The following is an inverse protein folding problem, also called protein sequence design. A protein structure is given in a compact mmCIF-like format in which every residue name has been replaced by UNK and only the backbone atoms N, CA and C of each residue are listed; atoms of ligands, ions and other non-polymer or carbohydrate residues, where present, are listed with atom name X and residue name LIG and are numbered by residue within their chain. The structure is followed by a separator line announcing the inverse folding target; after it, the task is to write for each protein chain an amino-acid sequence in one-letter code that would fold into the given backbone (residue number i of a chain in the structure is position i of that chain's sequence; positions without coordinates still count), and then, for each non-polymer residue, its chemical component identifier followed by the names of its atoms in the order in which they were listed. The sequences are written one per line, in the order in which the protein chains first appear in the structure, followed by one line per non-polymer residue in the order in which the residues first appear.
data_IF_073078880813
#
_entry.id   IF_073078880813
#
_cell.length_a   1.000
_cell.length_b   1.000
_cell.length_c   1.000
_cell.angle_alpha   90.00
_cell.angle_beta   90.00
_cell.angle_gamma   90.00
#
_symmetry.space_group_name_H-M   'P 1'
#
loop_
_entity.id
_entity.type
_entity.pdbx_description
1 polymer ?
#
# COMPACT_ATOMS: atom_id res chain seq x y z
N UNK A 1 50.09 -61.04 -46.21
CA UNK A 1 49.05 -61.50 -45.53
C UNK A 1 49.89 -60.45 -44.31
N UNK A 2 49.25 -59.46 -43.80
CA UNK A 2 49.32 -59.04 -42.16
C UNK A 2 48.12 -58.35 -42.23
N UNK A 3 46.93 -58.41 -41.11
CA UNK A 3 46.27 -57.78 -40.98
C UNK A 3 46.53 -57.04 -39.75
N UNK A 4 45.66 -56.28 -39.70
CA UNK A 4 45.38 -55.58 -37.77
C UNK A 4 46.40 -54.71 -36.83
N UNK A 5 46.57 -53.52 -37.26
CA UNK A 5 46.13 -52.48 -36.08
C UNK A 5 45.45 -51.12 -36.18
N UNK A 6 44.21 -50.85 -36.33
CA UNK A 6 43.73 -49.45 -36.37
C UNK A 6 42.37 -49.19 -35.36
N UNK A 7 42.37 -49.60 -33.97
CA UNK A 7 41.28 -49.56 -33.06
C UNK A 7 41.07 -48.70 -32.17
N UNK A 8 42.24 -48.12 -31.34
CA UNK A 8 42.15 -47.86 -30.24
C UNK A 8 42.48 -45.65 -30.50
N UNK A 9 42.71 -44.91 -31.49
CA UNK A 9 42.39 -43.84 -31.08
C UNK A 9 40.81 -42.91 -31.66
N UNK A 10 39.51 -43.76 -32.12
CA UNK A 10 38.85 -42.97 -32.45
C UNK A 10 37.87 -42.68 -31.12
N UNK A 11 38.23 -43.86 -30.01
CA UNK A 11 37.04 -44.03 -28.92
C UNK A 11 37.61 -42.71 -27.87
N UNK A 12 38.69 -42.15 -27.55
CA UNK A 12 39.05 -40.42 -26.99
C UNK A 12 38.55 -39.45 -27.88
N UNK A 13 37.98 -39.54 -28.89
CA UNK A 13 37.90 -38.43 -29.85
C UNK A 13 36.35 -38.44 -29.17
N UNK A 14 35.78 -39.15 -29.64
CA UNK A 14 33.62 -39.06 -29.43
C UNK A 14 33.44 -38.77 -27.86
N UNK A 15 34.47 -39.65 -26.85
CA UNK A 15 34.17 -39.39 -25.41
C UNK A 15 34.47 -38.14 -24.53
N UNK A 16 35.38 -36.95 -25.40
CA UNK A 16 35.57 -35.90 -25.44
C UNK A 16 34.65 -34.93 -25.85
N UNK A 17 34.35 -35.75 -26.79
CA UNK A 17 32.93 -34.34 -27.50
C UNK A 17 31.27 -34.67 -26.78
N UNK A 18 31.40 -35.86 -26.19
CA UNK A 18 30.60 -36.15 -25.59
C UNK A 18 30.30 -35.62 -23.95
N UNK A 19 31.72 -35.40 -23.34
CA UNK A 19 31.41 -34.83 -22.43
C UNK A 19 31.54 -32.98 -22.99
N UNK A 20 31.73 -32.53 -23.47
CA UNK A 20 32.29 -31.15 -23.80
C UNK A 20 30.71 -30.65 -24.12
N UNK A 21 30.24 -31.16 -25.23
CA UNK A 21 28.18 -31.34 -25.27
C UNK A 21 27.19 -31.33 -24.48
N UNK A 22 27.64 -32.40 -22.88
CA UNK A 22 27.06 -32.83 -22.03
C UNK A 22 27.51 -31.23 -21.01
N UNK A 23 28.82 -31.11 -20.48
CA UNK A 23 28.85 -29.99 -19.75
C UNK A 23 27.85 -28.66 -20.35
N UNK A 24 28.22 -28.16 -22.17
CA UNK A 24 27.46 -26.67 -22.43
C UNK A 24 25.80 -26.98 -21.92
N UNK A 25 24.90 -28.15 -22.30
CA UNK A 25 23.77 -28.21 -21.77
C UNK A 25 23.33 -28.38 -20.50
N UNK A 26 24.44 -28.43 -19.54
CA UNK A 26 24.00 -28.41 -17.91
C UNK A 26 24.47 -26.73 -18.01
N UNK A 27 25.67 -26.32 -18.60
CA UNK A 27 25.64 -25.16 -18.12
C UNK A 27 24.50 -23.99 -18.54
N UNK A 28 24.02 -24.30 -19.73
CA UNK A 28 22.40 -23.66 -20.34
C UNK A 28 21.60 -23.86 -19.66
N UNK A 29 21.73 -25.07 -18.89
CA UNK A 29 20.07 -25.25 -17.69
C UNK A 29 20.44 -24.24 -16.98
N UNK A 30 21.36 -24.61 -16.17
CA UNK A 30 21.99 -23.39 -14.93
C UNK A 30 21.68 -22.09 -15.56
N UNK A 31 21.76 -21.69 -16.49
CA UNK A 31 21.69 -20.06 -17.07
C UNK A 31 20.42 -19.76 -16.94
N UNK A 32 19.43 -20.68 -17.77
CA UNK A 32 17.97 -20.95 -17.90
C UNK A 32 17.33 -20.86 -16.45
N UNK A 33 17.72 -21.80 -15.91
CA UNK A 33 16.95 -21.50 -14.29
C UNK A 33 17.53 -20.35 -13.29
N UNK A 34 18.54 -20.10 -13.70
CA UNK A 34 19.10 -18.65 -12.57
C UNK A 34 18.31 -17.74 -13.18
N UNK A 35 18.26 -17.09 -14.64
CA UNK A 35 17.26 -16.33 -15.72
C UNK A 35 15.83 -16.28 -15.19
N UNK A 36 15.01 -17.30 -15.01
CA UNK A 36 13.65 -17.84 -14.73
C UNK A 36 13.84 -17.21 -13.83
N UNK A 37 14.45 -17.64 -12.63
CA UNK A 37 14.28 -17.22 -11.17
C UNK A 37 14.39 -15.43 -10.77
N UNK A 38 15.34 -14.78 -11.61
CA UNK A 38 15.06 -13.29 -12.11
C UNK A 38 13.98 -12.54 -12.27
N UNK A 39 13.76 -13.39 -13.55
CA UNK A 39 12.47 -13.02 -14.09
C UNK A 39 11.28 -12.86 -13.30
N UNK A 40 11.04 -13.83 -12.31
CA UNK A 40 9.59 -14.27 -11.28
C UNK A 40 9.56 -13.09 -10.53
N UNK A 41 10.30 -12.08 -9.95
CA UNK A 41 10.48 -10.75 -9.37
C UNK A 41 10.22 -9.91 -10.22
N UNK A 42 10.28 -9.87 -11.34
CA UNK A 42 9.50 -8.98 -12.24
C UNK A 42 8.09 -8.64 -12.84
N UNK A 43 7.79 -9.85 -12.48
CA UNK A 43 6.35 -9.78 -12.66
C UNK A 43 5.42 -9.12 -11.38
N UNK A 44 5.67 -8.82 -10.56
CA UNK A 44 4.63 -8.61 -9.24
C UNK A 44 4.76 -7.04 -9.32
N UNK A 45 3.69 -6.24 -9.61
CA UNK A 45 3.36 -5.12 -9.13
C UNK A 45 4.27 -4.22 -10.06
N UNK A 46 4.44 -2.64 -9.64
CA UNK A 46 5.11 -1.23 -9.57
C UNK A 46 6.24 -1.17 -8.97
N UNK A 47 7.42 -0.57 -9.04
CA UNK A 47 8.56 0.01 -8.32
C UNK A 47 7.96 0.87 -7.28
N UNK A 48 8.41 0.78 -5.77
CA UNK A 48 7.95 1.45 -5.36
C UNK A 48 9.24 2.67 -5.18
N UNK A 49 9.20 3.66 -5.61
CA UNK A 49 10.04 4.81 -4.99
C UNK A 49 10.18 5.39 -3.83
N UNK A 50 11.16 6.09 -3.36
CA UNK A 50 11.32 7.03 -2.51
C UNK A 50 10.10 8.26 -2.30
N UNK A 51 8.92 8.38 -1.55
CA UNK A 51 8.62 9.68 -1.79
C UNK A 51 8.37 10.86 -2.02
N UNK A 52 8.06 11.58 -2.97
CA UNK A 52 8.32 12.84 -3.41
C UNK A 52 7.26 13.81 -2.84
N UNK A 53 5.85 13.47 -2.68
CA UNK A 53 4.95 14.21 -2.00
C UNK A 53 5.09 14.50 -0.25
N UNK A 54 4.71 15.70 0.10
CA UNK A 54 4.59 15.98 1.47
C UNK A 54 3.27 14.90 2.39
N UNK A 55 3.69 14.40 2.91
CA UNK A 55 3.22 13.49 4.18
C UNK A 55 2.38 14.73 4.98
N UNK A 56 1.03 14.45 5.49
CA UNK A 56 -0.09 15.20 5.93
C UNK A 56 0.63 15.66 7.27
N UNK A 57 -0.16 16.42 7.85
CA UNK A 57 0.77 17.02 9.22
C UNK A 57 -0.52 17.22 9.84
N UNK A 58 -0.89 16.92 10.97
CA UNK A 58 -2.07 17.01 11.81
C UNK A 58 -1.98 18.47 12.11
N UNK A 59 -3.16 19.22 11.56
CA UNK A 59 -3.57 20.76 12.25
C UNK A 59 -4.31 20.52 13.18
N UNK A 60 -4.06 21.05 14.52
CA UNK A 60 -5.07 20.83 15.38
C UNK A 60 -5.00 22.21 15.95
N UNK A 61 -6.10 22.73 15.87
CA UNK A 61 -6.41 24.17 17.13
C UNK A 61 -6.33 23.95 18.30
N UNK A 62 -6.06 23.75 19.36
CA UNK A 62 -6.61 23.73 20.93
C UNK A 62 -7.63 24.89 21.01
N UNK A 63 -7.89 25.38 20.47
CA UNK A 63 -8.55 26.36 20.37
C UNK A 63 -9.78 26.28 19.99
N UNK A 64 -10.33 25.16 18.79
CA UNK A 64 -11.14 25.67 17.78
C UNK A 64 -12.63 25.23 18.63
N UNK A 65 -13.30 25.66 18.07
CA UNK A 65 -14.96 25.20 18.58
C UNK A 65 -15.38 23.79 18.21
N UNK A 66 -16.03 23.50 19.16
CA UNK A 66 -16.63 21.96 18.64
C UNK A 66 -17.01 21.58 17.27
N UNK A 67 -17.55 22.30 16.78
CA UNK A 67 -17.84 21.97 14.89
C UNK A 67 -16.58 22.30 13.93
N UNK A 68 -15.84 23.34 14.86
CA UNK A 68 -14.73 23.20 14.09
C UNK A 68 -13.53 22.03 13.82
N UNK A 69 -13.49 21.73 15.29
CA UNK A 69 -12.76 20.79 15.45
C UNK A 69 -13.42 19.16 14.58
N UNK A 70 -14.53 18.84 14.72
CA UNK A 70 -15.23 17.51 13.34
C UNK A 70 -14.91 18.24 12.70
N UNK A 71 -14.93 19.27 11.64
CA UNK A 71 -14.08 19.51 10.45
C UNK A 71 -12.95 18.85 10.30
N UNK A 72 -11.77 19.58 10.88
CA UNK A 72 -10.59 19.11 11.19
C UNK A 72 -10.33 17.74 11.04
N UNK A 73 -10.87 16.90 12.42
CA UNK A 73 -11.20 15.38 12.25
C UNK A 73 -11.44 14.90 11.28
N UNK A 74 -12.47 14.93 10.74
CA UNK A 74 -12.80 15.08 9.68
C UNK A 74 -12.10 14.80 8.12
N UNK A 75 -11.25 16.30 7.74
CA UNK A 75 -10.09 15.96 6.49
C UNK A 75 -9.05 15.42 7.05
N UNK A 76 -8.91 15.63 8.60
CA UNK A 76 -7.38 14.24 9.11
C UNK A 76 -7.53 13.29 8.80
N UNK A 77 -8.92 12.33 9.18
CA UNK A 77 -8.81 10.89 8.24
C UNK A 77 -8.73 10.74 6.88
N UNK A 78 -9.39 11.76 6.26
CA UNK A 78 -8.92 11.69 5.09
C UNK A 78 -7.64 11.66 4.06
N UNK A 79 -7.25 12.91 4.99
CA UNK A 79 -5.58 13.03 4.38
C UNK A 79 -4.56 11.81 4.88
N UNK A 80 -5.44 11.56 6.51
CA UNK A 80 -3.85 10.00 7.11
C UNK A 80 -4.42 8.98 6.00
N UNK A 81 -5.15 8.50 5.51
CA UNK A 81 -5.29 7.42 4.46
C UNK A 81 -5.34 7.96 3.31
N UNK A 82 -5.23 9.05 2.98
CA UNK A 82 -4.73 9.34 1.34
C UNK A 82 -2.81 9.47 1.80
N UNK A 83 -2.54 9.62 2.60
CA UNK A 83 -1.29 9.39 2.62
C UNK A 83 -0.25 10.73 1.89
N UNK A 84 -0.74 11.54 1.46
CA UNK A 84 -0.60 12.68 0.36
C UNK A 84 -1.20 14.08 0.85
N UNK A 85 -0.34 15.12 0.78
CA UNK A 85 -0.98 16.22 1.81
C UNK A 85 -1.86 16.85 0.13
N UNK A 86 -3.00 17.34 0.20
CA UNK A 86 -3.70 17.54 -0.76
C UNK A 86 -4.86 18.87 -0.43
N UNK A 87 -5.37 19.50 -0.89
CA UNK A 87 -6.95 20.43 -0.50
C UNK A 87 -7.81 19.76 -0.19
N UNK A 88 -8.35 20.05 0.80
CA UNK A 88 -10.13 18.96 0.89
C UNK A 88 -11.23 20.22 1.70
N UNK A 89 -12.43 19.57 1.34
CA UNK A 89 -13.14 20.60 1.60
C UNK A 89 -14.29 19.34 2.10
N UNK A 90 -14.89 20.43 3.17
CA UNK A 90 -16.37 19.69 3.98
C UNK A 90 -17.16 20.35 3.84
N UNK A 91 -18.46 19.35 3.88
CA UNK A 91 -19.50 19.51 3.20
C UNK A 91 -20.41 19.13 4.45
N UNK A 92 -21.27 19.44 5.47
CA UNK A 92 -22.43 18.75 5.93
C UNK A 92 -23.62 19.37 6.13
N UNK A 93 -24.67 18.27 6.45
CA UNK A 93 -26.20 18.50 6.24
C UNK A 93 -26.22 19.65 7.29
N UNK A 94 -25.06 19.98 8.47
CA UNK A 94 -25.32 21.48 9.56
C UNK A 94 -24.42 22.27 9.50
N UNK A 95 -24.67 23.43 9.88
CA UNK A 95 -23.50 24.25 9.86
C UNK A 95 -23.02 24.62 10.97
N UNK A 96 -23.49 23.64 12.10
CA UNK A 96 -22.87 23.95 13.64
C UNK A 96 -23.26 22.58 14.43
N UNK A 97 -23.00 22.73 15.84
CA UNK A 97 -23.45 21.58 16.65
C UNK A 97 -25.25 21.36 16.68
N UNK A 98 -25.85 20.52 16.26
CA UNK A 98 -27.05 20.21 15.99
C UNK A 98 -27.93 20.49 17.50
N UNK A 99 -29.21 20.73 17.99
CA UNK A 99 -29.89 21.31 19.30
C UNK A 99 -30.41 20.07 19.38
N UNK A 100 -30.26 18.77 18.88
CA UNK A 100 -31.54 17.79 18.92
C UNK A 100 -29.58 16.39 18.95
N UNK A 101 -29.48 15.27 19.41
CA UNK A 101 -29.24 14.48 18.82
C UNK A 101 -29.87 13.17 18.13
N UNK A 102 -28.87 12.80 16.76
CA UNK A 102 -28.82 12.48 15.55
C UNK A 102 -27.74 12.31 15.04
N UNK A 103 -28.30 11.18 13.65
CA UNK A 103 -27.32 11.80 12.61
C UNK A 103 -27.13 12.26 11.21
N UNK A 104 -26.03 12.72 11.28
CA UNK A 104 -26.04 13.78 9.96
C UNK A 104 -25.18 13.18 8.94
N UNK A 105 -24.88 13.52 7.62
CA UNK A 105 -24.35 13.24 6.69
C UNK A 105 -23.21 14.23 6.67
N UNK A 106 -22.04 14.04 6.64
CA UNK A 106 -21.06 15.10 5.73
C UNK A 106 -20.41 14.74 5.00
N UNK A 107 -19.44 14.71 3.68
CA UNK A 107 -18.98 14.56 3.23
C UNK A 107 -17.48 15.44 3.07
N UNK A 108 -16.64 14.91 2.35
CA UNK A 108 -15.15 15.38 2.32
C UNK A 108 -14.83 15.29 1.01
N UNK A 109 -14.38 16.40 0.13
CA UNK A 109 -13.85 16.05 -1.34
C UNK A 109 -12.54 16.33 -1.01
N UNK A 110 -11.86 15.49 -1.92
CA UNK A 110 -9.94 15.18 -1.75
C UNK A 110 -9.96 14.94 -3.41
N UNK A 111 -8.93 16.01 -3.73
CA UNK A 111 -8.68 15.82 -5.11
C UNK A 111 -10.09 15.56 -6.39
N UNK A 112 -10.58 16.47 -6.30
CA UNK A 112 -12.29 15.85 -6.76
C UNK A 112 -13.09 14.33 -6.38
N UNK A 113 -12.63 13.63 -5.55
CA UNK A 113 -13.54 12.48 -5.05
C UNK A 113 -14.03 12.63 -4.13
N UNK A 114 -15.38 12.26 -3.80
CA UNK A 114 -16.40 12.65 -2.12
C UNK A 114 -16.33 11.53 -1.25
N UNK A 115 -15.63 11.49 0.07
CA UNK A 115 -15.68 10.30 0.72
C UNK A 115 -16.99 10.75 1.90
N UNK A 116 -18.06 9.81 1.92
CA UNK A 116 -19.07 9.88 2.66
C UNK A 116 -18.78 9.84 4.17
N UNK A 117 -18.96 10.47 5.04
CA UNK A 117 -18.93 10.18 6.73
C UNK A 117 -20.50 10.41 7.06
N UNK A 118 -20.65 9.25 7.96
CA UNK A 118 -21.83 10.19 9.10
C UNK A 118 -21.53 10.15 10.25
N UNK A 119 -22.02 11.21 11.15
CA UNK A 119 -21.63 11.90 12.18
C UNK A 119 -22.43 11.83 12.96
N UNK A 120 -22.59 11.19 14.35
CA UNK A 120 -23.51 11.20 15.39
C UNK A 120 -23.25 12.02 16.45
N UNK A 121 -24.46 13.21 16.86
CA UNK A 121 -24.30 13.76 17.55
C UNK A 121 -25.62 13.46 18.94
N UNK A 122 -24.62 13.10 20.28
CA UNK A 122 -25.61 13.25 21.57
C UNK A 122 -25.41 14.36 21.87
N UNK A 123 -26.37 14.68 22.13
CA UNK A 123 -26.86 16.45 22.96
C UNK A 123 -27.44 16.20 24.44
N UNK A 124 -26.80 16.74 25.00
CA UNK A 124 -28.02 16.50 26.38
C UNK A 124 -27.48 18.02 26.75
N UNK A 125 -28.20 18.00 28.15
CA UNK A 125 -28.25 19.75 29.39
C UNK A 125 -27.44 18.92 30.80
N UNK A 126 -26.58 19.78 31.22
CA UNK A 126 -26.32 19.14 32.52
C UNK A 126 -27.04 20.09 33.17
N UNK A 127 -26.56 19.37 34.52
CA UNK A 127 -27.45 19.66 35.83
C UNK A 127 -26.86 21.55 36.25
N UNK A 128 -26.80 21.75 35.52
CA UNK A 128 -26.70 23.76 35.93
C UNK A 128 -27.32 24.71 34.14
N UNK A 129 -27.81 23.64 33.40
CA UNK A 129 -28.85 23.80 32.58
C UNK A 129 -27.84 24.33 30.80
N UNK A 130 -26.45 23.73 31.16
CA UNK A 130 -25.18 24.07 29.99
C UNK A 130 -25.19 22.80 29.37
N UNK A 131 -25.62 23.20 28.00
CA UNK A 131 -25.37 21.85 26.55
C UNK A 131 -24.23 21.69 26.68
N UNK A 132 -24.45 20.02 26.74
CA UNK A 132 -22.73 19.52 26.23
C UNK A 132 -23.11 19.03 25.07
N UNK A 133 -21.99 18.41 24.07
CA UNK A 133 -22.22 17.60 22.64
C UNK A 133 -21.44 16.82 22.98
N UNK A 134 -21.43 15.76 22.30
CA UNK A 134 -20.24 14.72 21.62
C UNK A 134 -20.66 14.11 20.57
N UNK A 135 -19.43 13.98 19.77
CA UNK A 135 -19.72 13.61 18.19
C UNK A 135 -19.10 11.86 18.08
N UNK A 136 -19.55 11.09 17.57
CA UNK A 136 -19.07 10.27 16.92
C UNK A 136 -18.86 10.01 15.42
N UNK A 137 -17.90 9.97 14.78
CA UNK A 137 -17.78 9.66 13.48
C UNK A 137 -17.53 8.18 13.01
N UNK A 138 -18.41 7.76 12.05
CA UNK A 138 -18.59 6.56 10.97
C UNK A 138 -18.02 6.79 10.32
N UNK A 139 -17.08 6.26 9.68
CA UNK A 139 -16.52 5.93 8.24
C UNK A 139 -16.54 4.78 7.66
N UNK A 140 -17.08 4.37 6.54
CA UNK A 140 -17.43 2.97 5.64
C UNK A 140 -16.41 3.44 4.85
N UNK A 141 -16.12 4.82 4.32
CA UNK A 141 -15.54 4.81 2.92
C UNK A 141 -14.55 5.60 3.37
N UNK A 142 -13.25 5.58 2.75
CA UNK A 142 -12.11 6.07 2.39
C UNK A 142 -11.04 6.70 1.37
N UNK A 143 -10.30 7.53 1.42
CA UNK A 143 -9.79 7.61 0.25
C UNK A 143 -8.12 7.00 0.09
N UNK A 144 -8.21 6.09 -1.25
CA UNK A 144 -6.93 5.56 -1.23
C UNK A 144 -6.11 6.28 -2.65
N UNK A 145 -5.04 6.41 -2.48
CA UNK A 145 -4.19 7.09 -3.22
C UNK A 145 -2.72 5.83 -3.64
N UNK A 146 -2.49 6.18 -5.20
CA UNK A 146 -0.97 5.31 -5.36
C UNK A 146 0.28 5.83 -4.71
N UNK A 147 0.15 6.86 -4.65
CA UNK A 147 0.92 8.16 -4.03
C UNK A 147 1.71 7.84 -2.88
N UNK A 148 0.25 8.06 -1.67
CA UNK A 148 -0.08 7.69 -0.56
C UNK A 148 0.34 6.01 0.15
N UNK A 149 -0.23 5.28 -0.58
CA UNK A 149 0.56 4.04 -0.64
C UNK A 149 1.92 3.21 -1.15
N UNK A 150 2.22 4.33 -2.20
CA UNK A 150 3.49 4.24 -2.63
C UNK A 150 4.59 4.53 -0.93
N UNK A 151 4.15 5.69 -0.52
CA UNK A 151 4.85 6.31 0.43
C UNK A 151 5.07 5.94 1.61
N UNK A 152 3.87 5.60 1.86
CA UNK A 152 3.62 4.56 3.14
C UNK A 152 4.24 2.73 3.16
N UNK A 153 4.22 2.57 2.86
CA UNK A 153 5.00 1.12 2.26
C UNK A 153 6.10 1.65 2.29
N UNK A 154 7.10 2.20 1.22
CA UNK A 154 8.10 2.41 1.23
C UNK A 154 8.74 2.71 3.03
N UNK A 155 8.36 3.59 3.87
CA UNK A 155 8.56 4.18 4.71
C UNK A 155 8.72 3.04 6.11
N UNK A 156 8.08 2.13 5.67
CA UNK A 156 7.26 1.18 6.36
C UNK A 156 8.23 -0.06 6.02
N UNK A 157 8.76 -0.03 4.57
CA UNK A 157 10.22 -1.14 4.68
C UNK A 157 10.89 -0.94 4.58
N UNK A 158 11.46 0.66 4.87
CA UNK A 158 12.70 1.13 5.24
C UNK A 158 13.38 0.71 6.78
N UNK A 159 11.96 1.06 7.59
CA UNK A 159 12.01 0.69 8.99
C UNK A 159 12.82 -0.89 8.98
N UNK A 160 12.67 -1.81 8.29
CA UNK A 160 12.48 -3.10 8.26
C UNK A 160 13.24 -3.73 7.81
N UNK A 161 13.97 -2.78 6.77
CA UNK A 161 15.24 -3.53 5.55
C UNK A 161 15.00 -3.81 4.77
N UNK A 162 13.04 -3.75 3.78
CA UNK A 162 12.61 -4.23 2.96
C UNK A 162 13.83 -3.56 1.55
N UNK A 163 14.05 -5.08 0.74
CA UNK A 163 14.37 -4.70 -0.76
C UNK A 163 13.50 -5.06 -1.59
N UNK A 164 14.01 -3.90 -3.01
CA UNK A 164 13.17 -4.38 -3.93
C UNK A 164 11.37 -3.68 -3.58
N UNK A 165 10.93 -3.03 -2.80
CA UNK A 165 9.81 -2.64 -2.74
C UNK A 165 8.85 -2.75 -4.07
N UNK A 166 7.71 -3.15 -4.35
CA UNK A 166 6.66 -3.07 -5.24
C UNK A 166 5.02 -2.94 -4.57
N UNK A 167 4.42 -2.82 -5.33
CA UNK A 167 3.34 -2.87 -5.22
C UNK A 167 2.20 -2.85 -6.28
N UNK A 168 0.89 -3.23 -6.36
CA UNK A 168 -0.33 -3.62 -7.65
C UNK A 168 0.07 -2.21 -8.54
N UNK A 169 -0.95 -1.92 -9.53
CA UNK A 169 -1.07 -0.98 -10.38
C UNK A 169 -2.30 -0.12 -9.81
N UNK A 170 -2.25 0.52 -8.74
CA UNK A 170 -2.89 1.38 -7.81
C UNK A 170 -3.92 2.61 -9.03
N UNK A 171 -4.97 2.53 -8.82
CA UNK A 171 -5.27 4.18 -9.70
C UNK A 171 -4.72 5.44 -8.83
N UNK A 172 -4.52 6.54 -9.26
CA UNK A 172 -3.95 7.57 -9.04
C UNK A 172 -4.79 8.28 -7.78
N UNK A 173 -5.87 7.81 -7.85
CA UNK A 173 -6.94 7.70 -6.42
C UNK A 173 -8.28 7.53 -6.54
N UNK A 174 -8.68 6.86 -5.90
CA UNK A 174 -9.88 6.01 -5.69
C UNK A 174 -10.40 6.30 -4.11
N UNK A 175 -12.15 5.72 -3.93
CA UNK A 175 -12.25 5.29 -3.01
C UNK A 175 -12.58 4.30 -2.54
N UNK A 176 -12.38 3.62 -1.72
CA UNK A 176 -12.63 2.33 -1.06
C UNK A 176 -13.35 1.76 0.34
N UNK A 177 -13.94 0.78 0.37
CA UNK A 177 -14.34 0.05 1.98
C UNK A 177 -12.85 0.51 2.67
N UNK A 178 -13.14 0.73 3.88
CA UNK A 178 -12.08 1.04 5.26
C UNK A 178 -12.11 -0.83 5.62
N UNK A 179 -10.80 -1.21 5.67
CA UNK A 179 -10.18 -2.40 5.80
C UNK A 179 -9.26 -2.85 4.91
N UNK A 180 -9.33 -4.14 4.41
CA UNK A 180 -8.93 -4.64 3.23
C UNK A 180 -9.37 -4.28 2.36
N UNK A 181 -8.10 -3.51 1.37
CA UNK A 181 -8.07 -3.34 -0.32
C UNK A 181 -8.02 -4.82 -0.78
N UNK A 182 -8.66 -4.20 -2.37
CA UNK A 182 -7.57 -5.86 -3.14
C UNK A 182 -6.60 -5.50 -4.12
N UNK A 183 -5.67 -4.81 -3.43
CA UNK A 183 -4.23 -4.19 -3.61
C UNK A 183 -3.47 -4.93 -3.00
N UNK A 184 -2.38 -5.09 -3.69
CA UNK A 184 -1.21 -5.86 -2.63
C UNK A 184 0.26 -5.37 -2.47
N UNK A 185 0.76 -5.07 -1.62
CA UNK A 185 2.36 -4.99 -1.81
C UNK A 185 3.31 -6.07 -1.72
N UNK A 186 4.46 -6.12 -2.42
CA UNK A 186 5.66 -6.64 -2.05
C UNK A 186 7.26 -6.31 -1.45
N UNK A 187 8.00 -7.77 -1.25
CA UNK A 187 9.06 -6.50 -1.11
C UNK A 187 9.68 -8.34 -0.61
N UNK A 188 11.05 -7.80 -0.83
CA UNK A 188 12.11 -8.84 -0.73
C UNK A 188 13.43 -8.73 0.76
N UNK A 189 13.57 -9.45 1.67
CA UNK A 189 14.49 -9.20 2.22
C UNK A 189 15.90 -9.32 1.82
N UNK A 190 17.47 -8.72 2.38
CA UNK A 190 18.58 -9.01 2.30
C UNK A 190 18.66 -9.87 0.75
N UNK A 191 19.01 -9.80 -0.16
CA UNK A 191 18.96 -10.76 -1.57
C UNK A 191 18.54 -11.78 -1.58
N UNK A 192 17.20 -12.04 -0.45
CA UNK A 192 16.40 -13.46 -0.82
C UNK A 192 15.84 -13.29 -2.40
N UNK A 193 16.11 -14.75 -2.66
CA UNK A 193 15.18 -15.50 -3.81
C UNK A 193 13.37 -15.24 -3.45
N UNK A 194 12.56 -15.12 -2.59
CA UNK A 194 11.45 -15.73 -2.03
C UNK A 194 11.21 -14.09 -1.57
N UNK A 195 10.01 -13.66 -2.10
CA UNK A 195 8.95 -11.92 -2.20
C UNK A 195 7.90 -12.55 -1.25
N UNK A 196 7.73 -11.71 -0.16
CA UNK A 196 6.58 -11.83 0.64
C UNK A 196 5.42 -10.37 -0.08
N UNK A 197 4.01 -10.66 0.20
CA UNK A 197 3.35 -10.15 0.28
C UNK A 197 2.68 -9.62 1.20
N UNK A 198 2.00 -8.34 0.95
CA UNK A 198 1.44 -7.71 2.48
C UNK A 198 -0.13 -6.91 1.80
N UNK A 199 -1.47 -7.20 2.12
CA UNK A 199 -2.36 -6.81 2.18
C UNK A 199 -2.49 -5.01 2.17
N UNK A 200 -2.46 -4.29 1.42
CA UNK A 200 -2.98 -2.49 1.54
C UNK A 200 -4.37 -2.86 2.41
N UNK A 201 -3.73 -2.22 3.82
CA UNK A 201 -5.36 -1.67 4.05
C UNK A 201 -5.76 -0.41 4.31
N UNK A 202 -6.70 0.16 4.32
CA UNK A 202 -6.74 1.65 4.65
C UNK A 202 -8.02 1.63 5.52
N UNK A 203 -7.87 2.34 6.87
CA UNK A 203 -8.66 2.53 7.87
C UNK A 203 -9.14 3.80 8.53
N UNK A 204 -9.34 3.99 9.00
CA UNK A 204 -10.04 5.29 9.79
C UNK A 204 -8.51 6.48 10.23
N UNK A 205 -7.70 6.08 10.39
CA UNK A 205 -6.38 6.32 11.40
C UNK A 205 -5.04 6.32 9.97
N UNK A 206 -5.81 5.70 9.08
CA UNK A 206 -4.49 5.94 7.87
C UNK A 206 -4.14 4.23 7.08
N UNK A 207 -2.86 4.53 6.32
CA UNK A 207 -2.94 3.11 5.95
C UNK A 207 -1.72 2.05 6.89
N UNK A 208 -2.16 1.04 6.75
CA UNK A 208 -1.74 -0.12 7.24
C UNK A 208 -1.21 -1.53 6.44
N UNK A 209 -0.33 -2.04 6.90
CA UNK A 209 0.60 -3.24 6.05
C UNK A 209 1.23 -4.65 7.24
N UNK A 210 0.53 -4.22 8.85
CA UNK A 210 1.20 -5.14 9.92
C UNK A 210 0.39 -6.49 9.52
N UNK A 211 -0.52 -6.60 9.04
CA UNK A 211 -1.09 -7.94 9.04
C UNK A 211 -0.74 -8.76 7.38
N UNK A 212 -0.27 -9.76 7.40
CA UNK A 212 0.00 -10.53 6.36
C UNK A 212 -1.56 -11.43 5.80
#
# INVERSE_FOLDING_TARGET
MSEARSGTAAVGQESRRLLVVGGLVVAALLALALWADRHRWEEPGVPVTAPTAPTPTPTIDPYAGDFEELTEELRWRVLAAAGVDQPTEVDCETDGIPDRSGTYGCTVTYDGVEVPFKVHFDVSEDLYGRRRSVFEIVQKKTVLTKEGVFAAFWRYGKERGYTEPRCDDIPATTVVEVGDTPYRCYYKWDNSIHHRSVKVRADEHGLDFSHP
#
